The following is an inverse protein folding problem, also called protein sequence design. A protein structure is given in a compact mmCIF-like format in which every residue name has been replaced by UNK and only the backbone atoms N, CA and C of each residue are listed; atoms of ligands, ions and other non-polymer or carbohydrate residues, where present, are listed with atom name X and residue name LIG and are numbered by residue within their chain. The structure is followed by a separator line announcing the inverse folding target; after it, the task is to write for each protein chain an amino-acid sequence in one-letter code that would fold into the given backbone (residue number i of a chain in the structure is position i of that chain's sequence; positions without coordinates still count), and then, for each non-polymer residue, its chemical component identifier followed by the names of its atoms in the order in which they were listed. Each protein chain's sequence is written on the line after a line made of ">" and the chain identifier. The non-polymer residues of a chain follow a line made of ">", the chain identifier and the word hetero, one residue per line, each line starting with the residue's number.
data_IF_971847476583
#
_entry.id   IF_971847476583
#
_cell.length_a   1.000
_cell.length_b   1.000
_cell.length_c   1.000
_cell.angle_alpha   90.00
_cell.angle_beta   90.00
_cell.angle_gamma   90.00
#
_symmetry.space_group_name_H-M   'P 1'
#
loop_
_entity.id
_entity.type
_entity.pdbx_description
1 polymer ?
#
# COMPACT_ATOMS: atom_id res chain seq x y z
N UNK A 1 -25.93 15.06 -8.12
CA UNK A 1 -25.96 15.81 -7.02
C UNK A 1 -26.92 16.53 -6.92
N UNK A 2 -27.33 17.58 -7.89
CA UNK A 2 -28.51 18.06 -7.32
C UNK A 2 -29.80 17.91 -8.19
N UNK A 3 -29.92 16.85 -8.81
CA UNK A 3 -31.20 16.34 -8.37
C UNK A 3 -31.89 15.40 -7.44
N UNK A 4 -30.73 15.26 -7.39
CA UNK A 4 -30.86 14.10 -5.56
C UNK A 4 -31.15 14.79 -4.58
N UNK A 5 -30.11 15.69 -3.97
CA UNK A 5 -29.87 16.22 -2.77
C UNK A 5 -30.58 17.60 -2.63
N UNK A 6 -31.00 18.08 -3.72
CA UNK A 6 -31.40 19.31 -3.64
C UNK A 6 -33.22 19.56 -4.24
N UNK A 7 -33.37 18.66 -5.26
CA UNK A 7 -34.87 18.68 -6.03
C UNK A 7 -35.70 19.01 -4.55
N UNK A 8 -36.76 19.92 -4.30
CA UNK A 8 -37.93 19.87 -3.62
C UNK A 8 -39.24 18.54 -4.15
N UNK A 9 -39.70 17.90 -3.27
CA UNK A 9 -40.64 17.26 -3.75
C UNK A 9 -41.79 17.01 -2.38
N UNK A 10 -42.61 16.35 -3.14
CA UNK A 10 -44.24 16.67 -2.33
C UNK A 10 -44.70 15.08 -2.07
N UNK A 11 -43.80 14.46 -2.39
CA UNK A 11 -43.99 12.77 -2.18
C UNK A 11 -43.89 12.55 -0.59
N UNK A 12 -44.41 11.19 -0.53
CA UNK A 12 -43.65 10.61 0.82
C UNK A 12 -42.69 9.58 0.51
N UNK A 13 -41.83 10.02 1.28
CA UNK A 13 -40.36 8.89 1.33
C UNK A 13 -40.78 7.91 0.48
N UNK A 14 -41.41 7.10 0.88
CA UNK A 14 -41.19 5.89 -0.03
C UNK A 14 -41.65 5.44 -1.24
N UNK A 15 -42.30 6.82 -1.75
CA UNK A 15 -42.67 6.87 -3.20
C UNK A 15 -41.42 7.93 -3.67
N UNK A 16 -40.57 8.90 -3.16
CA UNK A 16 -39.60 9.72 -3.46
C UNK A 16 -38.70 8.50 -3.68
N UNK A 17 -37.97 8.01 -2.74
CA UNK A 17 -36.86 6.45 -2.75
C UNK A 17 -37.33 5.60 -3.86
N UNK A 18 -38.52 5.38 -4.72
CA UNK A 18 -38.63 4.53 -5.44
C UNK A 18 -38.75 5.17 -6.90
N UNK A 19 -38.78 6.55 -7.03
CA UNK A 19 -38.55 7.06 -8.08
C UNK A 19 -36.85 8.02 -8.34
N UNK A 20 -36.22 7.98 -7.26
CA UNK A 20 -34.81 8.07 -6.78
C UNK A 20 -33.94 7.04 -7.52
N UNK A 21 -34.44 5.94 -6.92
CA UNK A 21 -34.06 4.64 -7.48
C UNK A 21 -33.85 4.13 -8.80
N UNK A 22 -35.52 4.96 -9.85
CA UNK A 22 -34.87 4.31 -11.34
C UNK A 22 -34.47 5.29 -11.54
N UNK A 23 -34.18 6.78 -11.11
CA UNK A 23 -33.25 8.06 -11.29
C UNK A 23 -32.06 7.60 -11.66
N UNK A 24 -31.43 7.36 -10.62
CA UNK A 24 -30.02 6.75 -10.38
C UNK A 24 -30.02 5.81 -11.32
N UNK A 25 -30.67 4.53 -11.31
CA UNK A 25 -30.22 3.24 -12.98
C UNK A 25 -30.16 3.90 -14.00
N UNK A 26 -31.53 4.70 -14.28
CA UNK A 26 -31.41 5.32 -15.39
C UNK A 26 -29.81 6.16 -15.92
N UNK A 27 -29.54 6.92 -14.81
CA UNK A 27 -28.36 8.36 -14.54
C UNK A 27 -27.49 7.34 -14.73
N UNK A 28 -27.00 6.33 -14.24
CA UNK A 28 -25.57 5.55 -14.09
C UNK A 28 -25.51 4.54 -15.46
N UNK A 29 -26.36 4.23 -16.25
CA UNK A 29 -26.43 3.60 -17.07
C UNK A 29 -26.35 3.98 -18.56
N UNK A 30 -26.38 5.65 -18.61
CA UNK A 30 -26.18 6.52 -19.19
C UNK A 30 -24.59 6.96 -19.50
N UNK A 31 -24.43 7.11 -18.44
CA UNK A 31 -23.26 8.00 -17.53
C UNK A 31 -22.06 7.36 -16.62
N UNK A 32 -21.67 6.22 -16.47
CA UNK A 32 -20.93 5.23 -15.40
C UNK A 32 -20.19 6.66 -14.79
N UNK A 33 -19.88 7.87 -14.97
CA UNK A 33 -18.99 8.63 -14.07
C UNK A 33 -19.94 9.55 -13.14
N UNK A 34 -21.09 9.51 -13.25
CA UNK A 34 -21.98 9.57 -11.74
C UNK A 34 -21.24 9.16 -11.08
N UNK A 35 -21.00 7.69 -10.63
CA UNK A 35 -21.11 7.11 -9.96
C UNK A 35 -19.82 7.59 -8.70
N UNK A 36 -20.64 7.43 -7.48
CA UNK A 36 -19.74 8.07 -6.03
C UNK A 36 -19.74 6.80 -5.24
N UNK A 37 -19.00 6.13 -4.83
CA UNK A 37 -18.76 5.35 -3.87
C UNK A 37 -18.36 5.42 -2.21
N UNK A 38 -18.38 6.95 -1.96
CA UNK A 38 -17.84 7.30 -1.25
C UNK A 38 -16.53 7.87 -0.68
N UNK A 39 -16.23 8.50 0.37
CA UNK A 39 -14.89 9.27 0.32
C UNK A 39 -13.79 8.60 1.25
N UNK A 40 -12.92 7.02 1.08
CA UNK A 40 -12.26 6.08 2.07
C UNK A 40 -12.61 5.54 2.86
N UNK A 41 -14.06 5.41 2.48
CA UNK A 41 -14.75 4.29 4.06
C UNK A 41 -14.79 2.77 3.82
N UNK A 42 -14.02 1.83 4.20
CA UNK A 42 -14.50 0.14 3.49
C UNK A 42 -13.04 0.22 2.46
N UNK A 43 -13.64 -1.23 2.11
CA UNK A 43 -12.14 -1.82 1.43
C UNK A 43 -12.28 -1.59 0.03
N UNK A 44 -13.01 -0.12 -0.26
CA UNK A 44 -13.23 -0.26 -2.17
C UNK A 44 -11.84 0.46 -2.48
N UNK A 45 -10.95 0.17 -3.31
CA UNK A 45 -9.94 1.07 -3.77
C UNK A 45 -10.63 2.32 -4.76
N UNK A 46 -11.39 1.79 -5.32
CA UNK A 46 -12.09 3.14 -6.13
C UNK A 46 -12.52 4.42 -5.43
N UNK A 47 -12.93 4.37 -4.15
CA UNK A 47 -13.45 5.37 -3.36
C UNK A 47 -12.17 5.71 -1.98
N UNK A 48 -11.47 6.73 -2.49
CA UNK A 48 -10.38 7.32 -1.50
C UNK A 48 -10.20 8.30 -1.52
N UNK A 49 -10.36 9.22 -0.50
CA UNK A 49 -9.84 10.62 -0.56
C UNK A 49 -9.18 11.01 -1.35
N UNK A 50 -9.07 12.45 -2.28
CA UNK A 50 -7.71 12.77 -3.13
C UNK A 50 -7.21 11.52 -4.27
N UNK A 51 -8.48 10.63 -4.84
CA UNK A 51 -8.03 9.74 -6.14
C UNK A 51 -8.29 10.51 -6.94
N UNK A 52 -7.28 10.04 -8.31
CA UNK A 52 -7.59 10.65 -8.97
C UNK A 52 -7.69 9.59 -10.60
N UNK A 53 -9.04 9.46 -10.88
CA UNK A 53 -9.24 8.72 -12.36
C UNK A 53 -9.90 7.37 -11.87
N UNK A 54 -9.22 5.79 -12.79
CA UNK A 54 -10.04 4.70 -12.67
C UNK A 54 -8.62 3.50 -12.35
N UNK A 55 -7.81 3.86 -12.45
CA UNK A 55 -6.26 3.52 -12.16
C UNK A 55 -5.33 4.43 -11.27
N UNK A 56 -5.63 3.81 -9.93
CA UNK A 56 -4.64 4.71 -8.89
C UNK A 56 -2.84 4.47 -9.18
N UNK A 57 -2.78 3.38 -10.03
CA UNK A 57 -0.91 3.36 -10.45
C UNK A 57 -0.86 4.16 -11.43
N UNK A 58 -1.69 4.19 -12.56
CA UNK A 58 -1.24 5.61 -13.44
C UNK A 58 -1.62 6.73 -12.80
N UNK A 59 -2.61 6.95 -12.36
CA UNK A 59 -2.62 8.18 -11.70
C UNK A 59 -1.49 8.56 -10.74
N UNK A 60 -1.08 7.98 -9.76
CA UNK A 60 0.53 8.06 -8.93
C UNK A 60 1.29 8.09 -9.66
N UNK A 61 1.45 7.83 -10.89
CA UNK A 61 2.91 7.38 -11.85
C UNK A 61 2.75 9.13 -12.41
N UNK A 62 1.28 9.69 -12.55
CA UNK A 62 1.85 10.85 -13.52
C UNK A 62 2.21 11.78 -12.34
N UNK A 63 1.12 11.62 -10.92
CA UNK A 63 1.63 12.75 -9.69
C UNK A 63 3.15 12.29 -9.48
N UNK A 64 3.94 11.82 -9.37
CA UNK A 64 4.90 10.88 -9.34
C UNK A 64 5.90 11.78 -10.38
N UNK A 65 5.65 11.87 -11.66
CA UNK A 65 6.34 12.47 -12.75
C UNK A 65 6.32 14.09 -12.90
N UNK A 66 4.77 14.64 -11.69
CA UNK A 66 4.98 16.14 -11.10
C UNK A 66 5.79 16.31 -10.45
N UNK A 67 5.94 15.56 -9.43
CA UNK A 67 6.44 15.70 -7.87
C UNK A 67 8.18 16.21 -8.16
N UNK A 68 8.83 15.05 -9.26
CA UNK A 68 9.94 14.88 -10.02
C UNK A 68 10.33 16.30 -10.70
N UNK A 69 9.60 17.41 -11.22
CA UNK A 69 9.62 18.50 -11.95
C UNK A 69 9.45 19.10 -10.98
N UNK A 70 8.59 19.28 -9.78
CA UNK A 70 8.83 20.21 -9.17
C UNK A 70 10.02 20.40 -7.72
N UNK A 71 10.58 19.04 -7.82
CA UNK A 71 11.94 18.74 -6.77
C UNK A 71 12.81 19.42 -7.29
N UNK A 72 12.99 19.45 -8.83
CA UNK A 72 14.01 19.74 -9.20
C UNK A 72 14.24 21.40 -9.27
N UNK A 73 13.15 22.15 -9.71
CA UNK A 73 12.78 23.42 -9.19
C UNK A 73 12.83 24.31 -7.66
N UNK A 74 12.37 23.15 -6.97
CA UNK A 74 12.25 23.34 -5.79
C UNK A 74 12.89 24.51 -4.87
N UNK A 75 14.37 24.68 -5.07
CA UNK A 75 15.08 25.58 -4.38
C UNK A 75 14.77 26.84 -5.46
N UNK A 76 14.61 26.92 -6.41
CA UNK A 76 14.21 28.39 -6.70
C UNK A 76 13.36 29.10 -6.52
N UNK A 77 12.13 28.29 -6.75
CA UNK A 77 10.73 28.46 -6.18
C UNK A 77 9.94 28.88 -4.93
N UNK A 78 10.81 28.32 -3.44
CA UNK A 78 10.98 28.51 -2.25
C UNK A 78 11.86 29.63 -1.92
N UNK A 79 13.13 29.87 -2.97
CA UNK A 79 13.57 31.20 -2.68
C UNK A 79 12.83 32.61 -2.61
N UNK A 80 13.56 32.56 -0.84
CA UNK A 80 13.48 34.30 -0.54
C UNK A 80 14.15 34.86 0.65
N UNK A 81 14.39 36.28 0.40
CA UNK A 81 15.22 36.98 0.88
C UNK A 81 15.42 36.47 2.38
N UNK A 82 16.28 36.77 3.36
CA UNK A 82 16.64 36.01 4.55
C UNK A 82 16.16 35.00 4.89
N UNK A 83 15.70 33.96 4.23
CA UNK A 83 14.79 32.70 4.28
C UNK A 83 16.22 31.82 4.30
N UNK A 84 16.28 30.68 5.98
CA UNK A 84 16.96 29.73 5.96
C UNK A 84 16.62 28.72 5.74
N UNK A 85 16.13 28.37 4.34
CA UNK A 85 15.22 27.30 3.97
C UNK A 85 14.38 27.13 4.46
N UNK A 86 13.49 27.46 5.07
CA UNK A 86 13.02 26.72 5.97
C UNK A 86 11.77 26.40 4.70
N UNK A 87 11.39 27.63 4.07
CA UNK A 87 10.46 27.26 2.91
C UNK A 87 10.58 25.99 1.77
N UNK A 88 12.13 25.86 1.73
CA UNK A 88 12.83 24.72 1.10
C UNK A 88 12.52 23.24 1.37
N UNK A 89 12.41 23.34 3.26
CA UNK A 89 12.42 22.20 3.40
C UNK A 89 10.60 21.88 3.73
N UNK A 90 9.85 22.82 4.18
CA UNK A 90 8.57 22.66 4.19
C UNK A 90 7.83 21.92 2.86
N UNK A 91 8.09 22.76 2.11
CA UNK A 91 7.64 22.31 0.45
C UNK A 91 8.40 20.46 0.49
N UNK A 92 9.47 20.55 0.45
CA UNK A 92 9.93 19.27 0.15
C UNK A 92 9.72 18.48 1.35
N UNK A 93 9.03 18.57 2.20
CA UNK A 93 7.90 17.62 3.27
C UNK A 93 6.93 17.76 2.49
N UNK A 94 6.16 18.60 1.85
CA UNK A 94 4.74 18.17 1.19
C UNK A 94 4.57 17.25 0.35
N UNK A 95 5.52 17.28 -0.57
CA UNK A 95 6.47 15.70 -1.46
C UNK A 95 6.54 15.03 -1.29
N UNK A 96 7.07 14.95 -0.26
CA UNK A 96 7.14 13.28 0.77
C UNK A 96 6.15 13.15 1.25
N UNK A 97 5.12 14.00 1.46
CA UNK A 97 4.12 13.66 1.81
C UNK A 97 3.14 12.93 1.04
N UNK A 98 2.78 14.15 -0.36
CA UNK A 98 2.05 13.60 -1.46
C UNK A 98 2.28 12.44 -2.10
N UNK A 99 3.91 11.92 -2.30
CA UNK A 99 4.74 10.84 -2.75
C UNK A 99 3.76 9.55 -1.72
N UNK A 100 3.87 9.77 -0.61
CA UNK A 100 3.38 8.28 0.70
C UNK A 100 1.99 8.60 0.40
N UNK A 101 1.47 9.48 0.01
CA UNK A 101 -0.44 9.55 -0.17
C UNK A 101 -0.77 8.86 -1.42
N UNK A 102 -0.21 8.91 -2.81
CA UNK A 102 -0.15 8.30 -3.74
C UNK A 102 0.38 6.44 -3.66
N UNK A 103 1.53 6.21 -3.09
CA UNK A 103 1.92 4.97 -1.69
C UNK A 103 0.45 4.29 -1.62
N UNK A 104 0.41 4.68 -1.08
CA UNK A 104 -0.95 4.23 -0.28
C UNK A 104 -2.21 4.17 -0.85
N UNK A 105 -2.40 5.11 -1.85
CA UNK A 105 -3.70 4.96 -2.97
C UNK A 105 -3.66 3.69 -3.86
N UNK A 106 -2.38 3.41 -4.25
CA UNK A 106 -1.69 2.04 -4.83
C UNK A 106 -1.77 1.07 -4.01
N UNK A 107 -1.25 1.08 -2.45
CA UNK A 107 -1.67 0.34 -1.96
C UNK A 107 -2.91 -0.42 -1.26
N UNK A 108 -3.98 0.38 -1.03
CA UNK A 108 -5.14 0.36 -1.19
C UNK A 108 -5.75 -0.70 -2.23
N UNK A 109 -5.31 -0.74 -3.51
CA UNK A 109 -6.28 -1.88 -4.46
C UNK A 109 -5.78 -3.53 -3.85
N UNK A 110 -4.52 -3.85 -3.08
CA UNK A 110 -4.56 -5.53 -2.50
C UNK A 110 -5.24 -5.44 -1.58
N UNK A 111 -5.89 -6.42 -1.52
CA UNK A 111 -6.67 -7.47 -0.94
C UNK A 111 -8.07 -6.25 -1.17
N UNK A 112 -7.99 -5.63 -1.66
CA UNK A 112 -9.57 -4.34 -2.14
C UNK A 112 -11.06 -5.49 -2.46
N UNK A 113 -12.16 -4.81 -1.82
CA UNK A 113 -13.18 -5.66 -2.52
C UNK A 113 -13.95 -4.53 -3.12
N UNK A 114 -14.30 -4.40 -4.37
CA UNK A 114 -15.57 -3.44 -5.13
C UNK A 114 -16.91 -3.60 -4.47
N UNK A 115 -17.27 -2.61 -3.75
CA UNK A 115 -18.45 -2.29 -3.65
C UNK A 115 -19.39 -1.22 -4.37
N UNK A 116 -20.10 -1.60 -4.72
CA UNK A 116 -21.16 -1.52 -6.01
C UNK A 116 -22.96 -0.99 -5.18
N UNK A 117 -22.99 0.08 -5.14
CA UNK A 117 -24.50 0.21 -4.22
C UNK A 117 -25.41 0.36 -5.11
N UNK A 118 -26.09 -0.96 -5.10
CA UNK A 118 -27.24 -1.10 -6.24
C UNK A 118 -28.46 -1.75 -5.36
N UNK A 119 -29.52 -1.46 -6.16
CA UNK A 119 -30.70 -2.17 -6.26
C UNK A 119 -31.16 -3.41 -6.35
N UNK A 120 -32.25 -4.15 -6.26
CA UNK A 120 -32.40 -5.23 -6.79
C UNK A 120 -33.13 -5.41 -8.32
N UNK A 121 -33.29 -4.24 -8.84
CA UNK A 121 -33.42 -4.11 -10.35
C UNK A 121 -32.51 -4.14 -11.39
N UNK A 122 -31.01 -3.84 -10.35
CA UNK A 122 -30.13 -3.63 -10.95
C UNK A 122 -29.17 -5.27 -10.78
N UNK A 123 -28.21 -5.52 -12.37
CA UNK A 123 -27.64 -6.87 -12.56
C UNK A 123 -26.26 -6.90 -11.90
N UNK A 124 -25.75 -7.46 -11.92
CA UNK A 124 -24.45 -8.22 -11.16
C UNK A 124 -24.62 -8.02 -9.59
N UNK A 125 -23.71 -8.88 -8.79
CA UNK A 125 -23.13 -8.23 -7.45
C UNK A 125 -22.89 -7.02 -6.87
N UNK A 126 -23.39 -7.15 -5.98
CA UNK A 126 -22.68 -5.61 -4.49
C UNK A 126 -21.42 -5.50 -4.34
N UNK A 127 -20.63 -6.68 -4.39
CA UNK A 127 -19.65 -6.92 -4.08
C UNK A 127 -18.50 -8.10 -4.94
N UNK A 128 -17.52 -7.31 -5.40
CA UNK A 128 -16.51 -8.25 -5.84
C UNK A 128 -14.97 -7.98 -5.69
N UNK A 129 -14.27 -9.38 -5.98
CA UNK A 129 -13.13 -8.61 -5.77
C UNK A 129 -12.21 -7.73 -6.58
N UNK A 130 -11.13 -7.17 -5.67
CA UNK A 130 -10.39 -6.10 -6.82
C UNK A 130 -10.31 -6.90 -7.89
N UNK A 131 -9.83 -6.58 -8.83
CA UNK A 131 -9.55 -7.53 -10.48
C UNK A 131 -7.75 -7.85 -9.89
N UNK A 132 -7.71 -9.08 -10.13
CA UNK A 132 -6.10 -9.79 -9.52
C UNK A 132 -5.28 -9.14 -10.33
N UNK A 133 -5.16 -9.04 -11.99
CA UNK A 133 -4.14 -8.14 -12.46
C UNK A 133 -4.27 -6.81 -12.11
N UNK A 134 -5.01 -5.62 -11.92
CA UNK A 134 -4.72 -4.64 -10.71
C UNK A 134 -4.01 -4.74 -9.72
N UNK A 135 -4.25 -5.85 -8.57
CA UNK A 135 -3.46 -5.96 -7.55
C UNK A 135 -2.57 -6.49 -7.74
N UNK A 136 -2.10 -7.27 -9.17
CA UNK A 136 -0.51 -7.30 -9.08
C UNK A 136 -0.19 -6.45 -9.65
N UNK A 137 -0.55 -5.39 -10.68
CA UNK A 137 -0.07 -4.19 -11.22
C UNK A 137 0.47 -3.00 -9.84
N UNK A 138 -0.84 -3.27 -8.89
CA UNK A 138 -0.29 -2.13 -7.74
C UNK A 138 1.10 -3.09 -6.77
N UNK A 139 1.44 -4.34 -6.56
CA UNK A 139 2.43 -4.70 -6.19
C UNK A 139 4.10 -4.39 -7.40
N UNK A 140 3.58 -4.66 -8.12
CA UNK A 140 4.42 -4.29 -9.21
C UNK A 140 5.22 -2.30 -9.29
N UNK A 141 3.86 -1.91 -9.20
CA UNK A 141 4.15 -0.29 -8.92
C UNK A 141 5.00 0.45 -7.80
N UNK A 142 4.85 -0.67 -6.65
CA UNK A 142 5.03 -0.44 -5.56
C UNK A 142 6.77 -0.91 -5.49
N UNK A 143 6.98 -1.96 -6.24
CA UNK A 143 8.58 -2.50 -6.63
C UNK A 143 9.22 -0.97 -7.46
N UNK A 144 8.92 -0.95 -8.19
CA UNK A 144 9.27 0.13 -8.94
C UNK A 144 9.28 1.71 -8.85
N UNK A 145 8.36 2.06 -7.98
CA UNK A 145 8.47 3.73 -7.41
C UNK A 145 8.81 3.70 -5.91
N UNK A 146 9.13 2.46 -5.18
CA UNK A 146 8.69 3.18 -4.06
C UNK A 146 10.27 1.91 -3.09
N UNK A 147 10.23 0.56 -3.23
CA UNK A 147 10.91 -0.29 -2.89
C UNK A 147 11.80 -0.32 -3.67
N UNK A 148 12.52 -0.34 -5.18
CA UNK A 148 13.18 0.36 -5.59
C UNK A 148 13.77 1.54 -5.13
N UNK A 149 15.32 2.23 -4.64
CA UNK A 149 15.57 3.10 -4.25
C UNK A 149 14.99 4.47 -5.12
N UNK A 150 14.21 5.45 -4.51
CA UNK A 150 13.64 6.48 -5.53
C UNK A 150 14.70 7.90 -5.38
N UNK A 151 15.99 7.48 -6.41
CA UNK A 151 17.38 8.60 -6.33
C UNK A 151 16.32 9.58 -6.21
N UNK A 152 15.56 10.09 -6.96
CA UNK A 152 15.20 11.39 -7.23
C UNK A 152 14.65 12.14 -5.78
N UNK A 153 14.33 11.32 -4.70
CA UNK A 153 14.09 11.93 -3.90
C UNK A 153 15.26 12.42 -3.07
N UNK A 154 16.49 11.88 -3.07
CA UNK A 154 17.32 11.67 -2.55
C UNK A 154 18.70 13.03 -2.74
N UNK A 155 18.40 13.69 -3.72
CA UNK A 155 18.93 14.61 -4.15
C UNK A 155 20.03 15.34 -2.94
N UNK A 156 20.69 15.32 -3.24
CA UNK A 156 21.73 15.75 -2.38
C UNK A 156 21.80 17.43 -2.11
N UNK A 157 22.12 18.04 -3.58
CA UNK A 157 21.51 19.61 -3.46
C UNK A 157 20.48 20.11 -2.73
N UNK A 158 19.87 19.41 -2.39
CA UNK A 158 18.32 19.67 -1.69
C UNK A 158 18.57 19.39 0.36
N UNK A 159 18.79 17.90 0.26
CA UNK A 159 19.01 17.58 1.14
C UNK A 159 20.17 18.06 2.13
N UNK A 160 21.04 18.30 2.08
CA UNK A 160 22.53 19.07 2.67
C UNK A 160 21.60 20.19 2.89
N UNK A 161 21.08 21.41 2.28
CA UNK A 161 20.35 22.25 3.05
C UNK A 161 19.31 22.10 4.24
N UNK A 162 18.32 21.20 4.09
CA UNK A 162 17.17 21.15 4.83
C UNK A 162 16.74 20.06 5.90
N UNK A 163 18.21 19.21 5.98
CA UNK A 163 17.87 17.93 6.41
C UNK A 163 19.53 17.01 7.38
N UNK A 164 19.08 16.70 8.58
CA UNK A 164 20.30 16.62 9.08
C UNK A 164 20.35 14.82 8.23
N UNK A 165 21.81 14.52 8.05
CA UNK A 165 21.95 13.46 7.70
C UNK A 165 21.60 12.05 8.50
N UNK A 166 21.02 11.94 9.50
CA UNK A 166 20.51 11.00 10.00
C UNK A 166 18.97 11.19 9.82
N UNK A 167 18.31 12.16 9.38
CA UNK A 167 16.72 11.77 8.97
C UNK A 167 16.37 11.06 7.51
N UNK A 168 15.50 10.03 7.68
CA UNK A 168 15.14 9.93 6.36
C UNK A 168 13.81 9.62 6.23
N UNK A 169 13.41 10.34 5.35
CA UNK A 169 12.11 10.48 4.72
C UNK A 169 11.53 9.42 4.00
N UNK A 170 12.76 8.29 2.96
CA UNK A 170 12.36 7.25 2.22
C UNK A 170 12.11 6.25 3.31
N UNK A 171 12.64 5.92 4.35
CA UNK A 171 12.41 4.90 5.16
C UNK A 171 10.92 5.40 5.45
N UNK A 172 10.50 5.87 5.92
CA UNK A 172 9.01 6.42 6.52
C UNK A 172 8.27 5.84 5.43
N UNK A 173 8.53 6.17 4.35
CA UNK A 173 7.07 6.01 3.18
C UNK A 173 7.38 4.61 3.02
N UNK A 174 8.82 3.59 3.30
CA UNK A 174 8.54 2.44 2.79
C UNK A 174 8.40 1.65 3.85
N UNK A 175 8.02 2.25 4.77
CA UNK A 175 7.06 1.81 5.98
C UNK A 175 5.90 1.79 6.04
N UNK A 176 5.74 3.24 6.19
CA UNK A 176 4.29 2.90 5.76
C UNK A 176 3.61 2.28 4.95
N UNK A 177 4.14 1.82 3.88
CA UNK A 177 3.94 1.09 3.02
C UNK A 177 3.49 -0.42 3.28
N UNK A 178 4.51 -0.87 3.47
CA UNK A 178 4.99 -1.65 4.30
C UNK A 178 3.77 -2.01 5.51
N UNK A 179 3.78 -1.70 6.19
CA UNK A 179 2.76 -1.07 7.73
C UNK A 179 1.49 -2.14 7.09
N UNK A 180 1.04 -0.98 6.35
CA UNK A 180 -0.42 -1.21 5.29
C UNK A 180 -0.74 -2.48 4.35
N UNK A 181 0.15 -2.96 4.05
CA UNK A 181 0.45 -3.91 3.15
C UNK A 181 0.75 -5.33 3.44
N UNK A 182 1.27 -5.56 4.88
CA UNK A 182 1.54 -6.81 5.97
C UNK A 182 0.92 -6.58 6.76
N UNK A 183 -0.22 -5.66 7.26
CA UNK A 183 -1.06 -5.69 8.04
C UNK A 183 -2.13 -7.14 8.57
N UNK A 184 -2.30 -7.55 9.82
CA UNK A 184 -2.80 -8.71 10.09
C UNK A 184 -4.27 -8.32 9.20
N UNK A 185 -4.66 -7.48 9.76
CA UNK A 185 -5.81 -6.88 9.08
C UNK A 185 -6.39 -7.35 7.27
N UNK A 186 -5.65 -6.32 6.79
CA UNK A 186 -5.33 -6.79 5.23
C UNK A 186 -5.23 -8.09 4.87
N UNK A 187 -3.81 -9.33 5.42
CA UNK A 187 -3.77 -10.19 5.34
C UNK A 187 -5.29 -11.30 5.20
N UNK A 188 -5.65 -11.05 6.28
CA UNK A 188 -6.90 -11.29 6.70
C UNK A 188 -8.17 -11.61 5.80
N UNK A 189 -8.38 -10.24 5.18
CA UNK A 189 -9.13 -10.31 4.68
C UNK A 189 -8.28 -10.45 3.01
N UNK A 190 -7.66 -10.22 2.96
CA UNK A 190 -7.25 -11.55 1.81
C UNK A 190 -7.72 -12.57 1.68
N UNK A 191 -7.64 -13.75 2.99
CA UNK A 191 -8.01 -15.06 3.27
C UNK A 191 -9.87 -15.17 2.89
N UNK A 192 -10.36 -14.21 3.48
CA UNK A 192 -11.66 -14.22 3.37
C UNK A 192 -12.21 -13.80 1.86
N UNK A 193 -11.54 -12.74 1.16
CA UNK A 193 -11.47 -12.85 -0.38
C UNK A 193 -11.27 -14.11 -1.25
N UNK A 194 -10.18 -14.25 -1.04
CA UNK A 194 -10.25 -15.75 -1.39
C UNK A 194 -10.72 -17.02 -1.25
N UNK A 195 -11.43 -17.24 -0.07
CA UNK A 195 -12.41 -18.07 0.33
C UNK A 195 -13.87 -17.78 0.11
N UNK A 196 -14.34 -16.82 -0.37
CA UNK A 196 -15.21 -16.27 -0.92
C UNK A 196 -15.09 -16.54 -2.49
N UNK A 197 -13.89 -15.97 -3.46
CA UNK A 197 -14.65 -15.22 -4.35
C UNK A 197 -13.40 -16.84 -5.14
N UNK A 198 -12.62 -17.78 -4.71
CA UNK A 198 -11.70 -18.26 -5.49
C UNK A 198 -10.78 -18.02 -6.61
N UNK A 199 -10.92 -18.68 -7.46
CA UNK A 199 -10.09 -18.22 -8.51
C UNK A 199 -9.92 -16.54 -9.13
N UNK A 200 -11.29 -15.89 -8.99
CA UNK A 200 -11.28 -14.22 -9.05
C UNK A 200 -10.39 -13.81 -8.20
N UNK A 201 -10.19 -14.42 -7.00
CA UNK A 201 -9.28 -13.63 -5.83
C UNK A 201 -7.60 -13.10 -6.17
N UNK A 202 -6.83 -12.64 -5.47
CA UNK A 202 -5.59 -12.30 -5.84
C UNK A 202 -4.82 -13.28 -4.10
N UNK A 203 -4.68 -14.44 -4.54
CA UNK A 203 -4.59 -15.21 -3.11
C UNK A 203 -2.83 -14.63 -1.95
N UNK A 204 -3.11 -14.90 -1.06
CA UNK A 204 -2.19 -14.55 -0.26
C UNK A 204 -0.67 -14.67 -0.31
N UNK A 205 -0.99 -16.31 -0.46
CA UNK A 205 0.69 -16.50 -0.67
C UNK A 205 1.13 -16.18 -2.00
N UNK A 206 0.30 -16.00 -3.13
CA UNK A 206 1.35 -15.18 -4.07
C UNK A 206 1.22 -13.75 -4.19
N UNK A 207 0.74 -12.78 -3.42
CA UNK A 207 1.54 -11.88 -2.68
C UNK A 207 2.49 -11.77 -2.12
N UNK A 208 2.67 -12.70 -1.35
CA UNK A 208 3.98 -12.20 -0.24
C UNK A 208 5.24 -13.21 -1.26
N UNK A 209 4.80 -13.92 -2.12
CA UNK A 209 5.88 -14.16 -3.00
C UNK A 209 5.99 -13.36 -4.19
N UNK A 210 5.37 -12.32 -4.39
CA UNK A 210 5.65 -11.36 -5.94
C UNK A 210 6.05 -10.06 -4.90
N UNK A 211 5.47 -9.35 -3.53
CA UNK A 211 6.57 -9.02 -2.51
C UNK A 211 7.62 -9.06 -2.26
N UNK A 212 7.76 -10.18 -1.94
CA UNK A 212 9.47 -10.91 -1.46
C UNK A 212 10.38 -10.54 -2.48
N UNK A 213 10.19 -11.29 -3.88
CA UNK A 213 10.77 -11.01 -5.04
C UNK A 213 11.37 -9.67 -5.73
N UNK A 214 10.98 -8.74 -5.39
CA UNK A 214 11.27 -7.14 -5.18
C UNK A 214 12.04 -6.93 -4.45
N UNK A 215 11.49 -6.98 -2.82
CA UNK A 215 12.18 -6.75 -1.76
C UNK A 215 13.85 -7.40 -1.71
N UNK A 216 13.77 -8.40 -1.93
CA UNK A 216 14.75 -9.47 -1.76
C UNK A 216 15.55 -9.90 -3.15
N UNK A 217 15.37 -9.01 -4.03
CA UNK A 217 15.62 -8.92 -5.06
C UNK A 217 17.29 -9.06 -5.74
N UNK A 218 18.28 -8.70 -4.99
CA UNK A 218 19.82 -8.74 -4.79
C UNK A 218 19.82 -10.20 -4.04
N UNK A 219 19.38 -11.12 -3.42
CA UNK A 219 19.48 -12.17 -3.16
C UNK A 219 19.80 -13.41 -4.58
N UNK A 220 19.05 -13.20 -5.60
CA UNK A 220 19.39 -13.68 -6.87
C UNK A 220 20.74 -13.40 -7.92
N UNK A 221 20.84 -12.24 -7.23
CA UNK A 221 22.34 -11.90 -8.03
C UNK A 221 23.02 -12.03 -7.24
N UNK A 222 23.31 -11.60 -5.71
CA UNK A 222 24.18 -11.63 -5.07
C UNK A 222 25.29 -10.09 -4.98
N UNK A 223 24.41 -9.25 -5.85
CA UNK A 223 24.42 -7.93 -5.54
C UNK A 223 24.65 -6.90 -4.68
N UNK A 224 25.29 -5.54 -4.55
CA UNK A 224 25.53 -4.83 -3.63
C UNK A 224 24.03 -4.40 -3.07
N UNK A 225 23.77 -4.67 -1.20
CA UNK A 225 22.68 -4.23 -0.94
C UNK A 225 22.69 -2.74 -0.23
N UNK A 226 22.60 -2.09 -0.70
CA UNK A 226 22.88 -0.78 -0.71
C UNK A 226 21.89 -0.20 1.12
N UNK A 227 22.36 0.95 1.46
CA UNK A 227 21.40 1.21 3.02
C UNK A 227 20.35 1.09 2.93
N UNK A 228 19.70 2.37 2.44
CA UNK A 228 18.60 2.23 2.17
C UNK A 228 17.64 0.83 2.11
N UNK A 229 18.19 -0.33 1.04
CA UNK A 229 17.59 -1.09 0.62
C UNK A 229 17.78 -2.34 1.72
N UNK A 230 18.97 -2.29 2.54
CA UNK A 230 18.65 -3.20 3.48
C UNK A 230 18.01 -2.86 4.45
N UNK A 231 17.42 -1.46 4.97
CA UNK A 231 16.84 -0.93 6.05
C UNK A 231 15.26 -1.31 5.45
N UNK A 232 14.96 -1.31 4.27
CA UNK A 232 13.48 -1.77 3.89
C UNK A 232 13.48 -3.26 3.83
N UNK A 233 14.37 -4.46 3.83
CA UNK A 233 14.85 -5.36 3.70
C UNK A 233 14.30 -5.83 5.58
N UNK A 234 15.27 -5.27 6.00
CA UNK A 234 14.93 -5.28 7.90
C UNK A 234 13.58 -4.71 8.32
N UNK A 235 12.54 -3.54 7.58
CA UNK A 235 11.09 -3.77 7.66
C UNK A 235 10.63 -4.83 7.44
N UNK A 236 10.43 -5.03 5.77
CA UNK A 236 10.03 -6.56 5.59
C UNK A 236 9.66 -7.67 6.58
N UNK A 237 11.17 -8.01 6.99
CA UNK A 237 11.51 -8.81 7.66
C UNK A 237 10.58 -8.75 9.42
N UNK A 238 10.92 -7.57 9.92
CA UNK A 238 10.56 -7.17 11.25
C UNK A 238 8.92 -7.37 10.93
N UNK A 239 7.97 -6.82 10.07
CA UNK A 239 6.89 -6.68 9.90
C UNK A 239 6.05 -8.42 9.76
N UNK A 240 7.34 -9.41 9.25
CA UNK A 240 6.57 -10.77 9.00
C UNK A 240 6.96 -11.61 10.28
N UNK A 241 7.86 -11.07 11.02
CA UNK A 241 8.51 -11.46 12.35
C UNK A 241 7.03 -10.82 13.55
N UNK A 242 6.93 -10.07 13.42
CA UNK A 242 5.90 -9.33 14.12
C UNK A 242 4.08 -10.19 14.08
N UNK A 243 3.91 -11.18 12.92
CA UNK A 243 2.16 -11.82 12.60
C UNK A 243 2.71 -12.95 13.39
N UNK A 244 3.98 -13.75 14.19
CA UNK A 244 3.75 -14.67 14.24
C UNK A 244 3.31 -15.03 15.78
N UNK A 245 2.93 -15.46 16.38
CA UNK A 245 2.20 -16.35 17.64
C UNK A 245 2.45 -15.71 19.20
N UNK A 246 3.71 -15.89 19.04
CA UNK A 246 4.12 -15.17 20.49
C UNK A 246 4.16 -14.05 20.82
N UNK A 247 3.71 -13.04 19.24
CA UNK A 247 3.84 -11.67 19.30
C UNK A 247 2.71 -11.24 18.92
N UNK A 248 1.56 -11.94 18.66
CA UNK A 248 0.21 -11.88 18.25
C UNK A 248 -0.56 -11.13 19.44
N UNK A 249 -0.74 -9.72 18.88
CA UNK A 249 -1.93 -8.93 19.66
C UNK A 249 -3.05 -8.91 19.24
N UNK A 250 -3.88 -9.68 20.46
CA UNK A 250 -5.46 -9.22 20.31
C UNK A 250 -6.50 -7.91 20.42
N UNK A 251 -6.56 -7.81 19.18
CA UNK A 251 -7.70 -6.64 18.93
C UNK A 251 -6.93 -5.28 18.28
N UNK A 252 -7.10 -4.89 17.62
CA UNK A 252 -8.53 -3.07 17.37
C UNK A 252 -9.14 -3.60 16.28
N UNK A 253 -10.34 -2.92 16.31
CA UNK A 253 -11.43 -2.21 15.45
C UNK A 253 -10.48 -1.25 14.17
N UNK A 254 -10.36 -1.50 13.01
CA UNK A 254 -10.14 -0.55 11.70
C UNK A 254 -11.25 0.81 12.16
N UNK A 255 -10.32 1.68 12.13
CA UNK A 255 -10.83 3.03 12.08
C UNK A 255 -11.88 3.09 10.09
N UNK A 256 -11.35 2.41 9.97
CA UNK A 256 -11.86 1.93 8.45
C UNK A 256 -12.87 0.99 8.19
N UNK A 257 -13.77 0.56 9.18
CA UNK A 257 -14.80 -0.15 9.28
C UNK A 257 -14.11 -2.64 8.84
N UNK A 258 -13.25 -2.39 9.02
CA UNK A 258 -12.99 -3.85 9.35
C UNK A 258 -12.73 -4.18 10.57
N UNK A 259 -13.59 -5.57 10.24
CA UNK A 259 -13.76 -6.72 11.57
C UNK A 259 -12.05 -7.03 12.79
N UNK A 260 -12.55 -6.79 13.32
CA UNK A 260 -11.87 -6.86 14.81
C UNK A 260 -11.08 -8.82 14.17
N UNK A 261 -9.99 -8.42 14.06
CA UNK A 261 -9.07 -10.21 13.72
C UNK A 261 -8.58 -10.71 14.50
N UNK A 262 -9.11 -11.56 15.22
CA UNK A 262 -8.61 -12.66 16.00
C UNK A 262 -7.84 -13.39 15.08
N UNK A 263 -6.24 -12.77 15.59
CA UNK A 263 -5.05 -13.15 14.56
C UNK A 263 -4.44 -14.46 14.99
N UNK A 264 -4.50 -14.98 16.41
CA UNK A 264 -4.16 -15.91 17.12
C UNK A 264 -4.82 -17.38 16.10
N UNK A 265 -6.07 -17.25 15.90
CA UNK A 265 -6.83 -18.11 15.74
C UNK A 265 -6.45 -18.21 14.28
N UNK A 266 -6.17 -17.68 13.21
CA UNK A 266 -6.21 -17.16 11.40
C UNK A 266 -5.36 -18.43 11.36
N UNK A 267 -5.31 -18.00 10.02
CA UNK A 267 -4.30 -19.27 9.27
C UNK A 267 -2.82 -17.92 8.87
N UNK A 268 -2.95 -16.84 9.36
CA UNK A 268 -1.60 -15.67 9.62
C UNK A 268 -0.78 -15.77 9.94
N UNK A 269 -0.63 -16.43 10.96
CA UNK A 269 0.95 -17.18 11.79
C UNK A 269 1.26 -18.00 11.14
N UNK A 270 0.78 -19.08 10.88
CA UNK A 270 1.36 -20.16 10.10
C UNK A 270 1.73 -20.00 8.53
N UNK A 271 1.29 -18.91 7.83
CA UNK A 271 1.45 -18.12 6.69
C UNK A 271 2.76 -17.49 6.79
N UNK A 272 2.58 -16.58 7.45
CA UNK A 272 4.24 -16.36 8.01
C UNK A 272 4.91 -16.81 8.25
N UNK A 273 4.81 -17.86 9.53
CA UNK A 273 6.11 -18.63 9.27
C UNK A 273 6.69 -20.04 8.13
N UNK A 274 5.71 -19.97 7.38
CA UNK A 274 6.14 -20.65 6.17
C UNK A 274 6.86 -20.01 5.27
N UNK A 275 6.52 -18.45 5.25
CA UNK A 275 6.83 -17.70 4.87
C UNK A 275 8.48 -17.02 4.80
N UNK A 276 8.42 -16.77 6.03
CA UNK A 276 10.00 -16.46 6.79
C UNK A 276 10.99 -17.88 6.79
N UNK A 277 10.74 -18.89 6.64
CA UNK A 277 11.02 -20.21 6.48
C UNK A 277 11.72 -20.00 5.16
N UNK A 278 10.38 -19.93 4.27
CA UNK A 278 11.49 -20.02 3.01
C UNK A 278 11.95 -18.54 2.70
N UNK A 279 12.05 -17.78 3.24
CA UNK A 279 12.86 -16.38 2.90
C UNK A 279 14.62 -16.46 3.72
N UNK A 280 14.50 -17.65 4.91
CA UNK A 280 15.67 -18.13 5.30
C UNK A 280 16.56 -18.70 4.63
N UNK A 281 15.95 -19.74 4.39
CA UNK A 281 16.22 -20.46 3.03
C UNK A 281 16.65 -19.85 2.23
N UNK A 282 16.29 -18.76 1.41
CA UNK A 282 16.87 -17.76 0.28
C UNK A 282 17.88 -17.05 0.85
N UNK A 283 18.06 -16.60 1.89
CA UNK A 283 19.20 -15.50 2.66
C UNK A 283 20.43 -16.18 2.85
N UNK A 284 20.66 -17.78 3.45
CA UNK A 284 21.73 -18.53 4.02
C UNK A 284 21.62 -18.80 2.47
N UNK A 285 21.46 -19.29 1.15
CA UNK A 285 21.73 -19.45 0.01
C UNK A 285 22.29 -18.57 -0.88
N UNK A 286 21.82 -17.33 -0.18
CA UNK A 286 22.85 -16.15 -0.85
C UNK A 286 23.99 -15.47 -0.50
N UNK A 287 24.46 -16.21 1.46
CA UNK A 287 25.10 -15.25 1.76
C UNK A 287 26.61 -15.73 1.34
N UNK A 288 26.85 -17.13 0.98
CA UNK A 288 28.22 -17.64 0.17
C UNK A 288 28.70 -16.62 -1.08
N UNK A 289 27.67 -16.41 -1.81
CA UNK A 289 28.09 -16.05 -3.28
C UNK A 289 27.89 -14.33 -2.99
N UNK A 290 27.27 -13.46 -1.85
CA UNK A 290 27.58 -12.03 -1.36
C UNK A 290 29.11 -11.36 -1.01
N UNK A 291 29.50 -10.89 -2.25
CA UNK A 291 31.03 -10.48 -1.97
C UNK A 291 31.29 -8.95 -1.12
N UNK A 292 29.70 -8.01 -0.97
CA UNK A 292 30.01 -6.88 -0.09
C UNK A 292 30.14 -7.58 1.48
N UNK A 293 31.00 -6.92 1.90
CA UNK A 293 31.21 -7.61 3.58
C UNK A 293 30.11 -6.76 4.84
N UNK A 294 29.24 -5.52 4.13
CA UNK A 294 28.25 -5.22 4.46
C UNK A 294 26.90 -5.79 4.11
N UNK A 295 26.94 -6.27 3.34
CA UNK A 295 25.71 -6.67 2.60
C UNK A 295 25.56 -8.22 2.97
N UNK A 296 26.78 -9.04 3.42
CA UNK A 296 26.77 -10.09 3.64
C UNK A 296 26.65 -10.04 5.36
N UNK A 297 26.79 -9.45 5.94
CA UNK A 297 27.09 -8.89 7.12
C UNK A 297 25.23 -8.97 7.69
N UNK A 298 24.52 -7.84 7.21
CA UNK A 298 23.07 -7.75 6.87
C UNK A 298 22.51 -9.24 7.01
N UNK A 299 22.71 -10.27 5.65
CA UNK A 299 22.33 -11.00 5.35
C UNK A 299 22.20 -12.05 6.73
N UNK A 300 23.80 -12.11 6.99
CA UNK A 300 23.73 -12.90 8.36
C UNK A 300 23.05 -12.12 9.37
N UNK A 301 23.02 -11.56 9.99
CA UNK A 301 22.04 -10.77 10.80
C UNK A 301 20.25 -11.15 10.76
N UNK A 302 20.00 -10.63 9.56
CA UNK A 302 18.86 -11.44 9.22
C UNK A 302 18.02 -12.46 8.95
N UNK A 303 18.97 -13.27 8.90
CA UNK A 303 19.31 -15.08 8.74
C UNK A 303 19.14 -15.33 10.15
N UNK A 304 19.36 -14.81 11.01
CA UNK A 304 19.95 -15.04 12.41
C UNK A 304 18.75 -14.10 13.26
N UNK A 305 18.33 -13.30 12.60
CA UNK A 305 16.85 -12.59 13.18
C UNK A 305 15.61 -13.33 12.89
N UNK A 306 15.48 -14.17 12.05
CA UNK A 306 14.07 -15.06 11.28
C UNK A 306 14.62 -16.34 12.03
N UNK A 307 15.64 -16.92 12.50
CA UNK A 307 15.87 -18.30 12.98
C UNK A 307 15.86 -17.77 14.48
N UNK A 308 15.71 -17.03 15.13
CA UNK A 308 15.07 -16.62 16.59
C UNK A 308 13.93 -16.31 16.90
N UNK A 309 13.62 -15.94 15.71
CA UNK A 309 11.59 -15.33 15.66
C UNK A 309 11.04 -16.77 15.41
N UNK A 310 11.58 -17.99 14.70
CA UNK A 310 11.19 -19.14 14.36
C UNK A 310 11.17 -20.07 15.69
N UNK A 311 12.30 -19.74 16.18
CA UNK A 311 12.63 -21.01 17.58
C UNK A 311 12.84 -20.30 18.28
N UNK A 312 11.83 -19.69 19.37
CA UNK A 312 11.85 -18.64 20.52
C UNK A 312 12.54 -20.28 21.78
N UNK A 313 13.49 -19.88 22.57
CA UNK A 313 13.68 -20.66 23.53
C UNK A 313 13.09 -20.24 25.03
#
# INVERSE_FOLDING_TARGET
>A
AIQWGYRWTDKSEEADRKEDNRLIIDSLSKNPRLWFGGEGFGNDPRSQTEDLGDNAMKASEYGIRNLKRILKNLPEWTKAEGDRYQNLGEIYGQIVTQFNRYALHVTKNIGGVYETFKSVEENGSVYEPTPKQMQKEAVQWLHQQVFETPEWLLDKNILNDITSPVTNSLSTVQNNVLANALSPARLANMLEIENRFGSKAYPVLEFLSDLKKGIWQELRTGSLITMPRRNLQKTYTDRLISLLPAMAVTQSVSVFGGVATNTRNSDIPSIARGHLTDLLSDIRAAIPRTKDQLSRYHLMDEAKRIDVALNPR
#
